data_IF_249177223477
#
_entry.id   IF_249177223477
#
_cell.length_a   1.000
_cell.length_b   1.000
_cell.length_c   1.000
_cell.angle_alpha   90.00
_cell.angle_beta   90.00
_cell.angle_gamma   90.00
#
_symmetry.space_group_name_H-M   'P 1'
#
loop_
_entity.id
_entity.type
_entity.pdbx_description
1 polymer ?
#
# COMPACT_ATOMS: atom_id res chain seq x y z
N UNK A 1 40.22 -15.44 -39.96
CA UNK A 1 40.00 -15.14 -38.70
C UNK A 1 38.28 -15.63 -38.31
N UNK A 2 38.45 -16.59 -38.40
CA UNK A 2 37.08 -17.23 -37.15
C UNK A 2 36.45 -16.55 -36.01
N UNK A 3 35.76 -15.76 -36.28
CA UNK A 3 34.68 -15.06 -34.76
C UNK A 3 33.84 -16.55 -34.32
N UNK A 4 34.07 -17.19 -33.15
CA UNK A 4 33.35 -17.85 -32.46
C UNK A 4 32.66 -17.39 -32.03
N UNK A 5 31.06 -17.29 -32.44
CA UNK A 5 29.81 -16.56 -31.83
C UNK A 5 29.44 -17.90 -30.96
N UNK A 6 29.39 -17.60 -29.61
CA UNK A 6 29.07 -18.36 -28.60
C UNK A 6 27.63 -18.68 -28.40
N UNK A 7 27.51 -20.27 -28.41
CA UNK A 7 26.02 -20.79 -28.76
C UNK A 7 25.21 -20.39 -27.52
N UNK A 8 23.85 -20.26 -27.47
CA UNK A 8 23.33 -19.83 -26.85
C UNK A 8 23.30 -21.22 -25.70
N UNK A 9 23.40 -20.86 -24.32
CA UNK A 9 22.67 -21.91 -23.40
C UNK A 9 21.74 -23.16 -23.86
N UNK A 10 21.52 -24.19 -24.45
CA UNK A 10 20.11 -24.77 -24.49
C UNK A 10 20.01 -25.42 -22.85
N UNK A 11 19.11 -24.83 -21.99
CA UNK A 11 18.58 -25.10 -20.91
C UNK A 11 18.01 -26.33 -20.98
N UNK A 12 18.29 -27.53 -20.49
CA UNK A 12 18.10 -29.20 -20.65
C UNK A 12 16.86 -28.94 -20.06
N UNK A 13 15.57 -29.19 -21.10
CA UNK A 13 14.07 -29.27 -20.73
C UNK A 13 13.61 -30.23 -19.84
N UNK A 14 14.56 -31.37 -18.86
CA UNK A 14 14.02 -31.97 -18.17
C UNK A 14 14.46 -32.44 -16.85
N UNK A 15 15.61 -31.21 -16.09
CA UNK A 15 15.55 -31.15 -15.00
C UNK A 15 13.97 -30.72 -14.27
N UNK A 16 13.45 -31.60 -12.64
CA UNK A 16 12.39 -31.23 -12.00
C UNK A 16 12.84 -29.77 -11.60
N UNK A 17 12.10 -28.59 -12.21
CA UNK A 17 12.68 -27.88 -11.39
C UNK A 17 12.17 -27.28 -9.98
N UNK A 18 12.45 -26.82 -9.41
CA UNK A 18 12.66 -26.92 -7.45
C UNK A 18 12.03 -25.43 -7.66
N UNK A 19 10.80 -26.24 -6.90
CA UNK A 19 9.52 -25.09 -6.68
C UNK A 19 9.93 -24.33 -5.40
N UNK A 20 10.87 -24.20 -4.78
CA UNK A 20 11.40 -23.04 -3.92
C UNK A 20 12.55 -22.56 -4.48
N UNK A 21 12.90 -23.09 -5.74
CA UNK A 21 13.34 -22.05 -6.25
C UNK A 21 13.20 -21.03 -7.09
N UNK A 22 13.63 -19.79 -7.34
CA UNK A 22 13.13 -18.62 -8.13
C UNK A 22 13.10 -19.24 -9.67
N UNK A 23 11.97 -19.35 -9.87
CA UNK A 23 11.41 -20.18 -11.56
C UNK A 23 10.29 -19.17 -12.65
N UNK A 24 10.03 -19.93 -13.51
CA UNK A 24 8.57 -19.15 -14.07
C UNK A 24 7.49 -18.98 -13.22
N UNK A 25 6.64 -19.92 -12.37
CA UNK A 25 5.90 -19.69 -11.57
C UNK A 25 5.50 -18.50 -10.95
N UNK A 26 7.04 -17.90 -10.23
CA UNK A 26 7.32 -16.94 -9.46
C UNK A 26 7.34 -15.77 -10.60
N UNK A 27 8.21 -16.13 -11.98
CA UNK A 27 8.15 -14.53 -13.07
C UNK A 27 6.50 -14.76 -13.25
N UNK A 28 5.65 -15.62 -13.34
CA UNK A 28 4.58 -15.02 -13.82
C UNK A 28 3.64 -14.85 -12.83
N UNK A 29 3.89 -14.67 -11.44
CA UNK A 29 3.15 -14.44 -10.26
C UNK A 29 3.59 -12.81 -10.35
N UNK A 30 4.58 -12.54 -10.42
CA UNK A 30 5.31 -10.98 -10.08
C UNK A 30 5.01 -10.04 -11.21
N UNK A 31 4.33 -11.12 -12.69
CA UNK A 31 3.90 -10.20 -13.53
C UNK A 31 2.90 -9.61 -13.38
N UNK A 32 1.89 -10.55 -12.84
CA UNK A 32 0.48 -10.25 -12.52
C UNK A 32 0.43 -8.99 -11.70
N UNK A 33 1.41 -9.36 -10.86
CA UNK A 33 1.62 -8.04 -9.30
C UNK A 33 2.40 -6.93 -10.24
N UNK A 34 3.03 -7.05 -10.97
CA UNK A 34 3.40 -5.44 -11.53
C UNK A 34 2.42 -4.64 -12.45
N UNK A 35 1.86 -5.10 -12.84
CA UNK A 35 0.07 -4.85 -13.61
C UNK A 35 -0.60 -4.42 -12.52
N UNK A 36 -1.32 -5.18 -11.44
CA UNK A 36 -2.23 -5.09 -10.71
C UNK A 36 -1.92 -4.18 -9.10
N UNK A 37 -0.42 -4.16 -8.96
CA UNK A 37 0.26 -3.38 -7.69
C UNK A 37 -0.08 -3.97 -6.59
N UNK A 38 -1.87 -4.32 -6.05
CA UNK A 38 -1.91 -4.58 -5.09
C UNK A 38 -3.35 -5.34 -5.52
N UNK A 39 -3.53 -6.03 -4.44
CA UNK A 39 -4.64 -7.11 -5.04
C UNK A 39 -4.80 -7.76 -3.13
N UNK A 40 -6.35 -8.58 -3.27
CA UNK A 40 -7.12 -9.05 -2.09
C UNK A 40 -6.10 -10.67 -1.78
N UNK A 41 -5.92 -10.92 -0.57
CA UNK A 41 -4.64 -12.37 -0.18
C UNK A 41 -5.34 -13.61 -1.23
N UNK A 42 -6.76 -13.03 -1.16
CA UNK A 42 -7.29 -14.33 -1.85
C UNK A 42 -7.52 -14.38 -3.27
N UNK A 43 -7.19 -13.15 -3.84
CA UNK A 43 -6.53 -12.73 -5.52
C UNK A 43 -5.41 -13.29 -5.91
N UNK A 44 -4.53 -13.11 -4.53
CA UNK A 44 -3.19 -13.42 -5.34
C UNK A 44 -3.00 -14.79 -5.11
N UNK A 45 -3.76 -15.45 -4.03
CA UNK A 45 -3.57 -17.08 -3.94
C UNK A 45 -4.55 -17.78 -5.60
N UNK A 46 -5.49 -16.88 -5.69
CA UNK A 46 -5.63 -17.49 -7.10
C UNK A 46 -4.81 -17.37 -8.18
N UNK A 47 -4.03 -16.42 -8.14
CA UNK A 47 -3.23 -15.66 -9.40
C UNK A 47 -1.87 -17.11 -8.98
N UNK A 48 -1.40 -17.47 -8.03
CA UNK A 48 -0.84 -17.92 -7.61
C UNK A 48 -0.87 -19.65 -8.35
N UNK A 49 -2.50 -19.95 -7.75
CA UNK A 49 -2.48 -21.44 -8.00
C UNK A 49 -2.70 -21.69 -10.31
N UNK A 50 -3.08 -20.54 -10.79
CA UNK A 50 -3.11 -20.34 -12.20
C UNK A 50 -1.79 -19.71 -12.89
N UNK A 51 -0.71 -19.34 -11.96
CA UNK A 51 0.98 -19.38 -12.43
C UNK A 51 1.26 -20.77 -12.45
N UNK A 52 1.29 -21.83 -11.33
CA UNK A 52 1.27 -22.87 -10.86
C UNK A 52 0.58 -23.83 -12.23
N UNK A 53 -0.17 -24.20 -12.54
CA UNK A 53 -1.23 -24.65 -13.19
C UNK A 53 -0.63 -24.63 -14.46
N UNK A 54 0.11 -23.46 -15.23
CA UNK A 54 0.29 -22.51 -16.20
C UNK A 54 2.21 -23.39 -16.77
N UNK A 55 2.41 -23.14 -15.43
CA UNK A 55 4.42 -23.43 -15.72
C UNK A 55 4.64 -24.86 -15.57
N UNK A 56 3.64 -25.55 -14.75
CA UNK A 56 3.44 -26.95 -13.92
C UNK A 56 4.46 -27.04 -12.75
N UNK A 57 4.66 -26.08 -12.30
CA UNK A 57 5.67 -26.36 -10.91
C UNK A 57 4.43 -26.25 -9.53
N UNK A 58 4.75 -27.24 -8.76
CA UNK A 58 3.93 -27.40 -8.04
C UNK A 58 3.74 -26.40 -6.90
N UNK A 59 2.85 -26.44 -5.95
CA UNK A 59 2.90 -25.29 -4.98
C UNK A 59 3.35 -25.82 -3.92
N UNK A 60 4.02 -24.89 -3.21
CA UNK A 60 4.34 -24.70 -1.83
C UNK A 60 3.69 -23.57 -0.37
N UNK A 61 4.07 -23.56 0.58
CA UNK A 61 3.78 -22.65 1.50
C UNK A 61 3.45 -21.32 0.44
N UNK A 62 2.47 -20.39 0.68
CA UNK A 62 2.38 -19.19 -0.24
C UNK A 62 3.42 -18.15 0.54
N UNK A 63 3.61 -18.35 1.72
CA UNK A 63 4.75 -17.19 2.68
C UNK A 63 6.39 -17.54 1.92
N UNK A 64 6.33 -18.78 1.97
CA UNK A 64 7.70 -19.18 1.16
C UNK A 64 8.08 -18.97 -0.10
N UNK A 65 6.95 -18.98 -0.97
CA UNK A 65 6.20 -18.71 -2.39
C UNK A 65 7.00 -16.98 -2.58
N UNK A 66 6.20 -16.02 -1.61
CA UNK A 66 6.21 -14.83 -1.57
C UNK A 66 7.80 -14.50 -0.90
N UNK A 67 8.69 -15.30 0.32
CA UNK A 67 9.64 -15.22 0.37
C UNK A 67 10.79 -15.20 -0.59
N UNK A 68 10.70 -16.61 -1.56
CA UNK A 68 11.64 -16.84 -2.71
C UNK A 68 11.46 -15.55 -3.68
N UNK A 69 10.30 -15.05 -3.93
CA UNK A 69 10.26 -13.94 -4.83
C UNK A 69 10.89 -12.67 -4.71
N UNK A 70 10.64 -12.40 -3.24
CA UNK A 70 11.62 -10.74 -1.83
C UNK A 70 12.77 -11.52 -2.50
N UNK A 71 13.34 -12.47 -2.43
CA UNK A 71 14.86 -12.60 -2.23
C UNK A 71 15.54 -12.48 -3.72
N UNK A 72 14.48 -12.44 -4.83
CA UNK A 72 14.97 -12.23 -5.93
C UNK A 72 14.64 -11.14 -6.98
N UNK A 73 13.74 -10.03 -6.25
CA UNK A 73 13.55 -8.50 -6.32
C UNK A 73 13.84 -7.53 -5.19
N UNK A 74 15.06 -7.90 -4.46
CA UNK A 74 15.36 -7.02 -3.56
C UNK A 74 16.78 -6.37 -4.36
N UNK A 75 17.30 -6.97 -5.08
CA UNK A 75 18.29 -5.99 -6.19
C UNK A 75 17.64 -5.19 -6.17
N UNK A 76 16.31 -4.80 -6.69
CA UNK A 76 16.09 -3.67 -7.58
C UNK A 76 15.16 -2.97 -7.10
N UNK A 77 15.61 -3.11 -5.60
CA UNK A 77 14.41 -2.33 -4.13
C UNK A 77 12.47 -2.37 -4.53
N UNK A 78 12.18 -3.76 -5.32
CA UNK A 78 11.36 -3.65 -4.81
C UNK A 78 10.75 -5.55 -3.80
N UNK A 79 9.62 -5.02 -3.13
CA UNK A 79 9.53 -5.94 -2.35
C UNK A 79 7.89 -6.29 -2.26
N UNK A 80 7.50 -7.66 -2.10
CA UNK A 80 5.87 -8.13 -1.85
C UNK A 80 6.04 -8.05 -0.48
N UNK A 81 4.54 -7.21 -0.41
CA UNK A 81 4.56 -7.11 1.60
C UNK A 81 2.90 -7.37 1.38
N UNK A 82 2.74 -7.98 2.48
CA UNK A 82 1.18 -8.73 3.01
C UNK A 82 1.14 -7.44 3.97
N UNK A 83 -0.30 -6.80 3.74
CA UNK A 83 -0.93 -5.95 4.84
C UNK A 83 -2.12 -6.45 4.91
N UNK A 84 -3.13 -5.21 5.56
CA UNK A 84 -4.51 -5.11 5.45
C UNK A 84 -5.05 -3.81 5.13
N UNK A 85 -6.20 -3.29 4.39
CA UNK A 85 -6.96 -2.82 3.79
C UNK A 85 -7.37 -2.39 5.05
N UNK A 86 -6.74 -0.59 5.61
CA UNK A 86 -7.36 -0.04 6.99
C UNK A 86 -8.50 0.25 6.97
N UNK A 87 -9.92 0.30 6.01
CA UNK A 87 -11.14 0.75 5.96
C UNK A 87 -11.95 -0.65 6.65
N UNK A 88 -11.66 -1.99 5.79
CA UNK A 88 -12.42 -3.03 5.90
C UNK A 88 -11.30 -4.14 6.86
N UNK A 89 -10.59 -3.87 6.50
CA UNK A 89 -9.28 -4.96 7.59
C UNK A 89 -9.39 -6.12 6.76
N UNK A 90 -9.25 -6.17 5.29
CA UNK A 90 -9.33 -7.45 3.81
C UNK A 90 -7.91 -7.68 3.98
N UNK A 91 -7.28 -8.54 3.76
CA UNK A 91 -5.92 -8.70 3.94
C UNK A 91 -5.65 -8.81 1.97
N UNK A 92 -4.67 -7.98 1.99
CA UNK A 92 -4.11 -7.57 0.57
C UNK A 92 -2.38 -8.09 0.59
N UNK A 93 -1.98 -8.26 -0.77
CA UNK A 93 -0.54 -8.20 -1.33
C UNK A 93 -0.59 -7.70 -1.74
N UNK A 94 0.94 -6.78 -1.65
CA UNK A 94 1.21 -5.23 -2.59
C UNK A 94 2.45 -5.47 -2.88
N UNK A 95 2.89 -4.95 -4.38
CA UNK A 95 4.00 -4.63 -4.81
C UNK A 95 4.71 -3.45 -4.39
N UNK A 96 5.44 -3.42 -3.17
CA UNK A 96 6.46 -2.00 -3.06
C UNK A 96 7.63 -1.74 -3.67
N UNK A 97 7.88 -0.56 -4.09
CA UNK A 97 9.29 0.15 -3.78
C UNK A 97 9.62 -0.15 -2.51
N UNK A 98 10.47 0.00 -2.11
CA UNK A 98 11.63 0.32 -0.85
C UNK A 98 13.20 1.36 -1.52
N UNK A 99 12.94 1.78 -2.49
CA UNK A 99 13.56 2.99 -2.60
C UNK A 99 13.17 4.53 -1.91
N UNK A 100 13.80 5.39 -1.57
CA UNK A 100 13.37 6.73 -0.97
C UNK A 100 13.30 7.73 -1.86
N UNK A 101 13.45 7.49 -3.35
CA UNK A 101 12.73 8.71 -4.76
C UNK A 101 11.29 8.23 -4.92
N UNK A 102 10.50 8.08 -4.23
CA UNK A 102 9.32 7.64 -4.67
C UNK A 102 8.20 8.41 -4.82
N UNK A 103 8.55 9.41 -5.86
CA UNK A 103 7.43 9.66 -6.71
C UNK A 103 7.62 9.67 -8.00
N UNK A 104 8.67 8.54 -8.71
CA UNK A 104 8.84 8.37 -9.54
C UNK A 104 8.16 7.32 -10.19
N UNK A 105 6.91 6.74 -9.21
CA UNK A 105 5.65 5.44 -9.82
C UNK A 105 5.14 6.38 -10.28
N UNK A 106 4.40 7.42 -9.98
CA UNK A 106 3.14 8.43 -10.25
C UNK A 106 3.98 9.00 -11.74
N UNK A 107 5.92 9.11 -11.71
CA UNK A 107 6.52 10.33 -13.05
C UNK A 107 6.35 8.93 -13.67
N UNK A 108 6.06 7.80 -14.08
CA UNK A 108 5.53 6.97 -15.48
C UNK A 108 4.35 7.13 -15.88
N UNK A 109 2.92 7.49 -15.09
CA UNK A 109 1.54 7.33 -15.53
C UNK A 109 0.88 8.92 -15.47
N UNK A 110 1.67 9.54 -15.07
CA UNK A 110 1.09 10.99 -14.62
C UNK A 110 2.05 12.08 -14.95
N UNK A 111 1.37 13.19 -15.97
CA UNK A 111 1.99 14.68 -15.95
C UNK A 111 2.67 14.92 -14.73
N UNK A 112 3.98 15.88 -15.07
CA UNK A 112 4.47 16.48 -14.03
C UNK A 112 3.51 17.12 -13.11
N UNK A 113 2.73 18.02 -13.82
CA UNK A 113 1.69 18.95 -12.81
C UNK A 113 0.42 18.43 -12.21
N UNK A 114 0.36 16.80 -12.92
CA UNK A 114 -0.44 16.00 -11.70
C UNK A 114 0.04 15.42 -10.83
N UNK A 115 1.55 15.17 -10.81
CA UNK A 115 2.02 15.03 -9.63
C UNK A 115 2.35 16.06 -8.58
N UNK A 116 2.29 17.24 -8.96
CA UNK A 116 2.89 18.36 -8.05
C UNK A 116 1.47 18.65 -7.66
N UNK A 117 0.17 18.29 -8.08
CA UNK A 117 -1.28 18.42 -7.41
C UNK A 117 -1.25 17.27 -6.64
N UNK A 118 -1.19 15.86 -6.84
CA UNK A 118 -0.83 14.74 -5.88
C UNK A 118 -0.05 15.02 -5.01
N UNK A 119 1.24 15.78 -4.89
CA UNK A 119 2.02 15.97 -3.76
C UNK A 119 1.10 17.10 -2.91
N UNK A 120 0.48 17.78 -3.18
CA UNK A 120 -0.33 19.45 -2.31
C UNK A 120 -1.22 18.43 -1.70
N UNK A 121 -2.16 17.43 -2.57
CA UNK A 121 -2.96 17.13 -1.95
C UNK A 121 -2.27 15.78 -0.92
N UNK A 122 -1.55 15.08 -1.12
CA UNK A 122 -1.23 13.68 0.29
C UNK A 122 -0.91 15.29 1.46
N UNK A 123 0.00 15.96 0.91
CA UNK A 123 0.50 17.08 2.10
C UNK A 123 -0.87 17.27 2.73
N UNK A 124 -2.41 17.72 2.33
CA UNK A 124 -3.00 18.30 3.14
C UNK A 124 -3.55 17.34 3.76
N UNK A 125 -3.84 15.99 3.49
CA UNK A 125 -4.36 14.70 3.94
C UNK A 125 -3.40 14.57 4.96
N UNK A 126 -2.49 14.23 4.89
CA UNK A 126 -1.52 14.07 6.12
C UNK A 126 -1.36 15.32 7.24
N UNK A 127 -1.15 16.29 6.55
CA UNK A 127 -1.60 17.26 7.77
C UNK A 127 -2.62 17.40 7.83
N UNK A 128 -3.91 16.71 8.00
CA UNK A 128 -5.29 17.07 8.37
C UNK A 128 -5.29 17.18 9.47
N UNK A 129 -6.35 18.33 10.70
CA UNK A 129 -6.45 18.25 12.09
C UNK A 129 -6.46 17.46 12.71
N UNK A 130 -7.07 17.19 13.56
CA UNK A 130 -7.56 16.17 14.44
C UNK A 130 -7.06 14.09 14.13
N UNK A 131 -6.04 14.69 12.96
CA UNK A 131 -5.67 13.08 12.52
C UNK A 131 -6.81 12.45 11.64
N UNK A 132 -7.57 13.45 11.26
CA UNK A 132 -8.45 13.32 9.94
C UNK A 132 -8.18 12.60 8.98
N UNK A 133 -6.58 12.62 8.58
CA UNK A 133 -6.40 12.17 7.35
C UNK A 133 -6.75 11.94 5.60
N UNK A 134 -7.75 13.25 5.70
CA UNK A 134 -8.75 13.04 4.48
C UNK A 134 -8.62 15.13 4.26
N UNK A 135 -8.96 14.88 2.83
CA UNK A 135 -9.40 16.62 2.47
C UNK A 135 -10.93 16.37 2.10
N UNK A 136 -11.55 17.32 2.27
CA UNK A 136 -13.03 17.62 1.69
C UNK A 136 -13.13 17.39 0.12
N UNK A 137 -13.94 17.24 -0.66
CA UNK A 137 -13.77 17.36 -2.10
C UNK A 137 -13.90 18.82 -2.60
N UNK A 138 -14.20 19.90 -2.04
CA UNK A 138 -14.64 21.24 -2.18
C UNK A 138 -13.38 21.85 -1.27
N UNK A 139 -12.35 21.04 -0.58
CA UNK A 139 -11.04 21.76 -0.48
C UNK A 139 -9.95 21.05 -1.59
N UNK A 140 -10.29 20.09 -2.04
CA UNK A 140 -9.33 19.43 -2.72
C UNK A 140 -9.69 19.56 -4.26
N UNK A 141 -11.07 20.30 -4.49
CA UNK A 141 -10.97 21.19 -5.86
C UNK A 141 -10.48 22.21 -6.10
N UNK A 142 -10.24 23.12 -4.60
CA UNK A 142 -9.85 24.56 -4.02
C UNK A 142 -8.60 24.71 -4.59
N UNK A 143 -7.89 23.58 -4.18
CA UNK A 143 -6.30 23.35 -4.51
C UNK A 143 -6.21 23.21 -5.43
N UNK A 144 -6.85 22.08 -6.56
CA UNK A 144 -6.39 22.58 -7.89
C UNK A 144 -6.32 23.93 -8.70
N UNK A 145 -7.38 24.41 -8.42
CA UNK A 145 -7.51 26.09 -8.67
C UNK A 145 -6.69 26.81 -8.12
N UNK A 146 -5.82 26.46 -7.43
CA UNK A 146 -4.14 26.86 -6.75
C UNK A 146 -3.16 26.76 -7.57
N UNK A 147 -3.00 25.45 -7.99
CA UNK A 147 -1.81 25.25 -8.88
C UNK A 147 -1.80 26.14 -10.27
N UNK A 148 -0.06 25.93 -10.54
CA UNK A 148 0.46 27.09 -11.42
C UNK A 148 0.83 26.25 -12.90
N UNK A 149 -0.56 25.86 -13.81
CA UNK A 149 -1.50 26.65 -14.27
C UNK A 149 -2.44 26.26 -13.02
N UNK A 150 -3.48 27.09 -13.15
CA UNK A 150 -4.62 26.68 -12.35
C UNK A 150 -5.79 25.82 -13.18
N UNK A 151 -6.16 24.75 -12.38
CA UNK A 151 -6.70 23.72 -13.08
C UNK A 151 -8.18 24.19 -12.88
N UNK A 152 -9.42 23.86 -14.05
CA UNK A 152 -10.56 24.41 -13.42
C UNK A 152 -11.07 23.51 -12.86
N UNK A 153 -12.32 23.86 -12.23
CA UNK A 153 -12.96 22.56 -11.17
C UNK A 153 -12.92 21.33 -12.19
N UNK A 154 -13.73 21.23 -13.17
CA UNK A 154 -13.97 20.13 -14.11
C UNK A 154 -12.48 19.55 -14.03
N UNK A 155 -11.42 20.20 -14.62
CA UNK A 155 -10.19 18.83 -14.59
C UNK A 155 -9.33 18.50 -13.21
N UNK A 156 -9.91 18.98 -12.34
CA UNK A 156 -9.88 19.03 -11.03
C UNK A 156 -10.37 17.54 -10.71
N UNK A 157 -11.66 17.52 -10.84
CA UNK A 157 -12.83 16.74 -10.28
C UNK A 157 -12.11 15.23 -11.52
N UNK A 158 -12.12 15.64 -12.69
CA UNK A 158 -11.74 14.37 -13.69
C UNK A 158 -10.19 14.23 -13.28
N UNK A 159 -9.13 14.65 -12.70
CA UNK A 159 -8.05 14.11 -12.08
C UNK A 159 -8.22 13.43 -10.76
N UNK A 160 -9.07 14.22 -9.57
CA UNK A 160 -9.39 13.29 -8.35
C UNK A 160 -10.31 11.82 -8.96
N UNK A 161 -10.86 11.82 -10.04
CA UNK A 161 -11.92 10.74 -10.50
C UNK A 161 -10.79 9.64 -10.58
N UNK A 162 -10.04 10.24 -11.42
CA UNK A 162 -8.76 9.22 -11.95
C UNK A 162 -8.11 8.51 -11.10
N UNK A 163 -7.63 9.15 -10.03
CA UNK A 163 -6.44 8.93 -8.74
C UNK A 163 -7.43 7.86 -7.76
N UNK A 164 -8.81 7.94 -7.93
CA UNK A 164 -9.20 7.18 -7.38
C UNK A 164 -9.70 5.70 -8.24
N UNK A 165 -9.86 5.56 -9.27
CA UNK A 165 -9.90 4.63 -10.25
C UNK A 165 -8.58 3.88 -10.24
N UNK A 166 -7.53 4.63 -10.14
CA UNK A 166 -5.88 3.92 -10.16
C UNK A 166 -5.70 3.54 -8.78
N UNK A 167 -6.68 3.87 -7.82
CA UNK A 167 -6.21 3.02 -6.55
C UNK A 167 -5.39 4.19 -5.60
N UNK A 168 -5.01 5.33 -6.38
CA UNK A 168 -4.66 6.51 -4.96
C UNK A 168 -5.43 6.61 -4.41
N UNK A 169 -6.50 6.96 -4.46
CA UNK A 169 -7.86 7.56 -3.55
C UNK A 169 -8.60 6.88 -2.85
N UNK A 170 -9.22 7.05 -2.01
CA UNK A 170 -10.63 6.61 -1.93
C UNK A 170 -11.44 7.78 -1.90
N UNK A 171 -12.87 8.04 -1.84
CA UNK A 171 -14.03 9.07 -1.52
C UNK A 171 -14.80 8.43 -0.60
N UNK A 172 -14.69 9.25 0.41
CA UNK A 172 -15.65 8.60 1.74
C UNK A 172 -16.90 9.19 0.78
N UNK A 173 -18.05 8.25 1.86
CA UNK A 173 -19.22 8.82 1.75
C UNK A 173 -19.71 10.48 1.74
N UNK A 174 -19.26 10.68 2.55
CA UNK A 174 -19.61 12.05 3.24
C UNK A 174 -18.72 13.39 2.35
N UNK A 175 -18.11 12.91 0.77
CA UNK A 175 -17.24 13.44 0.19
C UNK A 175 -16.45 13.89 0.68
N UNK A 176 -15.21 13.38 1.18
CA UNK A 176 -13.80 13.89 1.49
C UNK A 176 -13.00 12.58 1.14
N UNK A 177 -11.40 12.89 0.53
CA UNK A 177 -10.68 11.92 -0.09
C UNK A 177 -9.63 11.46 1.03
N UNK A 178 -9.64 10.31 1.11
CA UNK A 178 -8.84 9.57 1.64
C UNK A 178 -7.26 8.69 0.98
N UNK A 179 -6.05 8.78 1.63
CA UNK A 179 -5.33 7.83 0.53
C UNK A 179 -5.90 6.20 0.84
N UNK A 180 -5.51 5.77 -0.61
CA UNK A 180 -5.69 4.14 -0.43
C UNK A 180 -4.60 3.14 0.29
N UNK A 181 -5.45 2.16 0.43
CA UNK A 181 -3.83 1.36 1.39
C UNK A 181 -2.61 1.44 0.42
N UNK A 182 -2.32 1.35 -1.18
CA UNK A 182 -1.60 1.27 -2.12
C UNK A 182 -1.02 2.44 -1.54
N UNK A 183 -1.27 3.47 -1.94
CA UNK A 183 -0.59 5.04 -1.70
C UNK A 183 0.15 4.90 -0.33
N UNK A 184 -0.67 4.84 0.86
CA UNK A 184 0.27 4.22 2.44
C UNK A 184 1.29 3.41 2.03
N UNK A 185 1.44 2.26 1.28
CA UNK A 185 2.13 1.06 1.27
C UNK A 185 3.28 1.52 -0.07
N UNK A 186 2.77 2.14 -0.61
CA UNK A 186 3.95 2.45 -1.69
C UNK A 186 4.31 3.90 -1.58
N UNK A 187 4.28 4.56 -0.98
CA UNK A 187 4.96 5.76 -0.64
C UNK A 187 5.42 6.19 0.56
N UNK A 188 5.22 5.17 1.46
CA UNK A 188 5.52 4.63 2.94
C UNK A 188 6.71 5.63 3.59
N UNK A 189 7.48 5.62 2.22
CA UNK A 189 9.66 6.31 2.55
C UNK A 189 9.54 7.49 2.52
N UNK A 190 8.57 7.58 1.32
CA UNK A 190 8.60 9.67 1.19
C UNK A 190 7.87 10.23 2.18
N UNK A 191 6.37 9.46 2.50
CA UNK A 191 5.95 10.08 3.70
C UNK A 191 6.74 9.95 5.09
N UNK A 192 7.36 9.39 5.40
CA UNK A 192 7.98 9.10 6.71
C UNK A 192 8.80 10.01 6.43
N UNK A 193 9.57 10.28 5.80
CA UNK A 193 10.78 11.17 5.44
C UNK A 193 10.52 12.98 5.44
N UNK A 194 9.18 13.30 4.72
CA UNK A 194 8.62 14.48 4.04
C UNK A 194 7.54 14.71 5.65
N UNK A 195 7.15 14.15 6.31
CA UNK A 195 6.03 13.70 7.69
C UNK A 195 5.90 13.55 8.48
N UNK A 196 7.05 12.65 8.86
CA UNK A 196 7.07 11.87 9.94
C UNK A 196 6.66 12.57 10.71
N UNK A 197 6.49 13.55 11.45
CA UNK A 197 5.68 14.10 12.42
C UNK A 197 4.31 13.57 12.65
N UNK A 198 3.58 13.88 11.51
CA UNK A 198 2.00 13.70 11.03
C UNK A 198 2.07 11.99 11.29
N UNK A 199 3.16 11.36 10.57
CA UNK A 199 3.30 9.66 10.43
C UNK A 199 2.76 8.66 11.44
N UNK A 200 2.00 8.97 11.64
CA UNK A 200 1.27 7.75 13.37
C UNK A 200 1.74 6.57 12.67
N UNK A 201 2.46 5.82 13.60
CA UNK A 201 2.34 4.26 13.67
C UNK A 201 1.67 3.25 14.61
N UNK A 202 0.94 2.47 14.28
CA UNK A 202 0.45 1.28 14.78
C UNK A 202 1.40 0.70 15.89
N UNK A 203 1.11 0.61 16.85
CA UNK A 203 1.44 0.19 18.51
C UNK A 203 1.85 -1.67 18.38
N UNK A 204 1.06 -2.27 17.19
CA UNK A 204 1.54 -3.40 17.03
C UNK A 204 2.05 -4.17 16.00
N UNK A 205 1.65 -3.69 14.59
CA UNK A 205 2.09 -4.41 13.39
C UNK A 205 3.51 -2.80 12.91
N UNK A 206 3.59 -2.03 14.12
CA UNK A 206 4.87 -0.84 13.11
C UNK A 206 4.64 -0.22 12.24
N UNK A 207 3.55 -0.86 11.53
CA UNK A 207 3.25 -0.23 10.33
C UNK A 207 2.33 1.45 10.27
N UNK A 208 2.05 2.01 8.97
CA UNK A 208 1.88 3.51 9.54
C UNK A 208 0.99 3.43 9.50
N UNK A 209 0.01 4.31 10.08
CA UNK A 209 -1.42 4.01 10.14
C UNK A 209 -2.47 5.26 10.26
N UNK A 210 -3.09 5.25 9.08
CA UNK A 210 -4.23 6.40 8.68
C UNK A 210 -5.28 6.83 9.37
N UNK A 211 -6.08 5.31 9.90
CA UNK A 211 -7.35 5.26 10.11
C UNK A 211 -6.91 3.79 11.41
N UNK A 212 -7.60 4.04 12.38
CA UNK A 212 -8.04 3.05 13.05
C UNK A 212 -8.55 3.59 14.79
N UNK A 213 -8.06 3.15 15.44
CA UNK A 213 -8.13 3.32 17.29
C UNK A 213 -7.49 3.91 17.56
N UNK A 214 -7.50 5.15 18.57
CA UNK A 214 -7.01 5.65 19.50
C UNK A 214 -7.44 5.83 20.70
N UNK A 215 -5.91 6.18 21.62
CA UNK A 215 -6.29 5.78 22.90
C UNK A 215 -7.58 7.07 23.30
N UNK A 216 -8.55 7.07 24.56
CA UNK A 216 -9.12 8.15 24.89
C UNK A 216 -7.99 8.91 25.81
N UNK A 217 -7.02 9.04 26.37
CA UNK A 217 -6.44 9.76 26.57
C UNK A 217 -5.77 10.97 25.92
N UNK A 218 -6.08 12.17 25.61
CA UNK A 218 -5.63 12.85 24.94
C UNK A 218 -3.86 12.89 24.66
N UNK A 219 -3.33 12.88 25.76
CA UNK A 219 -1.62 12.61 25.40
C UNK A 219 -1.07 11.44 25.26
N UNK A 220 -1.74 10.83 25.01
CA UNK A 220 -1.50 9.51 24.37
C UNK A 220 -1.08 8.91 22.99
N UNK A 221 -0.17 8.61 22.90
CA UNK A 221 0.63 8.60 21.43
C UNK A 221 -0.16 7.45 20.45
N UNK A 222 -0.63 6.22 21.43
CA UNK A 222 -1.07 5.10 20.85
C UNK A 222 -2.14 5.20 20.17
N UNK A 223 -2.00 4.44 18.41
CA UNK A 223 -2.90 4.62 17.63
C UNK A 223 -2.56 2.72 16.95
N UNK A 224 -3.68 2.65 16.55
CA UNK A 224 -3.87 1.04 16.24
C UNK A 224 -4.78 0.60 15.18
N UNK A 225 -4.33 -0.01 13.72
CA UNK A 225 -5.13 -0.08 13.11
C UNK A 225 -6.26 -1.01 13.84
N UNK A 226 -7.77 -1.03 13.09
CA UNK A 226 -8.54 -1.73 13.38
C UNK A 226 -8.35 -3.20 13.42
N UNK A 227 -8.05 -3.77 12.53
CA UNK A 227 -7.77 -5.08 12.67
C UNK A 227 -6.66 -5.78 13.64
N UNK A 228 -5.44 -4.82 13.72
CA UNK A 228 -4.78 -5.00 15.19
C UNK A 228 -5.70 -5.12 16.48
N UNK A 229 -6.40 -3.90 16.60
CA UNK A 229 -7.04 -4.21 18.24
C UNK A 229 -8.25 -5.23 18.04
N UNK A 230 -8.41 -5.27 17.03
CA UNK A 230 -9.84 -6.59 17.31
C UNK A 230 -8.70 -7.84 17.35
N UNK A 231 -7.93 -8.01 16.81
CA UNK A 231 -6.88 -9.26 16.91
C UNK A 231 -5.74 -9.60 18.45
N UNK A 232 -5.77 -8.43 18.68
CA UNK A 232 -4.97 -7.70 20.47
C UNK A 232 -5.61 -8.08 21.44
N UNK A 233 -7.24 -7.18 21.35
CA UNK A 233 -8.30 -7.42 22.12
C UNK A 233 -9.24 -8.06 22.42
N UNK A 234 -9.15 -9.49 21.31
CA UNK A 234 -10.08 -10.09 21.41
C UNK A 234 -10.04 -11.26 23.01
N UNK A 235 -8.52 -11.64 22.65
CA UNK A 235 -7.87 -12.02 24.29
C UNK A 235 -7.96 -11.95 25.57
N UNK A 236 -8.01 -10.68 25.83
CA UNK A 236 -8.15 -9.34 27.17
C UNK A 236 -10.11 -9.25 27.13
N UNK A 237 -10.31 -9.60 28.13
CA UNK A 237 -11.44 -9.30 28.90
C UNK A 237 -11.70 -7.97 29.32
N UNK A 238 -10.58 -7.42 29.52
CA UNK A 238 -10.68 -5.67 29.90
C UNK A 238 -9.92 -5.14 29.04
N UNK A 239 -9.98 -4.74 28.01
CA UNK A 239 -9.24 -3.82 26.81
C UNK A 239 -8.89 -2.58 27.61
N UNK A 240 -7.25 -2.65 27.64
CA UNK A 240 -6.80 -1.46 28.19
C UNK A 240 -5.54 -1.00 27.22
N UNK A 241 -5.23 0.28 27.01
CA UNK A 241 -4.06 1.23 26.36
C UNK A 241 -2.91 0.39 26.55
N UNK A 242 -2.21 0.04 25.81
CA UNK A 242 -0.93 -1.24 26.19
C UNK A 242 -0.26 -0.03 26.74
N UNK A 243 -0.17 1.47 26.62
CA UNK A 243 0.69 2.04 27.43
C UNK A 243 0.06 2.64 28.38
N UNK A 244 -0.45 3.17 28.73
CA UNK A 244 -0.80 4.19 29.63
C UNK A 244 -1.96 3.46 30.51
N UNK A 245 -2.67 2.43 29.88
CA UNK A 245 -3.74 1.62 30.85
C UNK A 245 -4.50 1.64 31.27
N UNK A 246 -4.94 3.11 30.36
CA UNK A 246 -6.55 3.90 30.17
C UNK A 246 -7.42 2.68 29.74
N UNK A 247 -9.17 2.42 30.20
CA UNK A 247 -9.49 1.84 29.44
C UNK A 247 -10.02 2.14 27.96
N UNK A 248 -9.75 1.07 27.22
CA UNK A 248 -9.96 0.70 25.87
C UNK A 248 -11.27 0.91 25.25
N UNK A 249 -12.04 2.07 24.29
CA UNK A 249 -12.79 2.38 23.53
C UNK A 249 -12.80 1.85 22.04
N UNK A 250 -13.34 0.70 21.38
CA UNK A 250 -13.16 0.77 20.06
C UNK A 250 -14.57 1.41 18.77
N UNK A 251 -14.69 2.89 20.19
CA UNK A 251 -15.90 3.50 19.56
C UNK A 251 -14.54 5.09 19.13
N UNK A 252 -13.84 4.63 19.86
CA UNK A 252 -12.56 5.95 19.92
C UNK A 252 -11.66 6.19 18.74
N UNK A 253 -12.36 6.56 17.40
CA UNK A 253 -11.05 6.67 16.15
C UNK A 253 -10.82 7.67 15.25
N UNK A 254 -10.11 7.72 14.85
CA UNK A 254 -8.81 8.76 13.84
C UNK A 254 -8.72 8.30 12.43
N UNK A 255 -9.05 9.25 11.60
CA UNK A 255 -9.02 8.95 10.06
C UNK A 255 -10.41 8.73 9.50
N UNK A 256 -10.86 9.46 8.82
CA UNK A 256 -12.40 9.44 8.04
C UNK A 256 -13.00 8.45 7.31
N UNK A 257 -11.52 7.56 6.91
CA UNK A 257 -11.69 6.60 6.17
C UNK A 257 -12.77 5.29 6.92
N UNK A 258 -13.01 4.88 8.13
CA UNK A 258 -13.87 4.14 8.53
C UNK A 258 -15.28 3.83 8.48
N UNK A 259 -15.88 4.82 7.68
CA UNK A 259 -17.21 5.08 7.43
C UNK A 259 -18.09 4.56 6.64
#
# INVERSE_FOLDING_TARGET
MNVNCPRPLTMNANQPVDPSSYNDCHRLFLQSMLTQKIVREDQALNLYDEASKLTGVPRTDFSDFVACINQGINEIDLALKRSHNERNGVPVIALVNTLDDEISQMATEYSPSTIMYFRQLAENIITAEDEDYAISSMEAIRLGQKMTPALTQKETQDLLDRLVADGWLFCTRQGAYVMETRTVLELNVYFKEQYGEYMKECQFCLDVVTMGERCESVDCPVRIHRHCAERYFREQPNSTCPLCGTMWSHLNTFGLGLS
#
